data_IF_100202087913
#
_entry.id   IF_100202087913
#
_cell.length_a   1.000
_cell.length_b   1.000
_cell.length_c   1.000
_cell.angle_alpha   90.00
_cell.angle_beta   90.00
_cell.angle_gamma   90.00
#
_symmetry.space_group_name_H-M   'P 1'
#
loop_
_entity.id
_entity.type
_entity.pdbx_description
1 polymer ?
#
# COMPACT_ATOMS: atom_id res chain seq x y z
N UNK A 1 45.58 -40.50 13.15
CA UNK A 1 45.81 -39.11 12.69
C UNK A 1 44.68 -38.41 13.85
N UNK A 2 45.19 -37.65 14.24
CA UNK A 2 45.86 -36.50 14.50
C UNK A 2 45.12 -35.39 13.44
N UNK A 3 45.04 -33.97 14.44
CA UNK A 3 45.90 -33.79 15.93
C UNK A 3 45.35 -32.59 16.34
N UNK A 4 45.56 -32.34 17.61
CA UNK A 4 45.66 -31.30 18.09
C UNK A 4 44.13 -30.00 18.52
N UNK A 5 43.74 -29.89 19.48
CA UNK A 5 43.09 -28.39 20.09
C UNK A 5 43.60 -27.89 21.23
N UNK A 6 43.95 -26.70 21.49
CA UNK A 6 44.67 -26.21 22.60
C UNK A 6 43.41 -24.94 22.46
N UNK A 7 42.65 -24.10 23.44
CA UNK A 7 42.48 -24.52 24.88
C UNK A 7 43.34 -23.18 25.58
N UNK A 8 42.24 -22.59 26.20
CA UNK A 8 42.86 -21.45 27.44
C UNK A 8 41.62 -21.14 27.86
N UNK A 9 41.97 -20.66 29.59
CA UNK A 9 40.95 -20.45 30.62
C UNK A 9 41.15 -19.25 31.41
N UNK A 10 39.80 -18.67 32.11
CA UNK A 10 40.56 -17.78 33.10
C UNK A 10 38.67 -17.90 33.69
N UNK A 11 38.59 -18.50 35.52
CA UNK A 11 37.70 -17.93 35.99
C UNK A 11 37.57 -16.50 36.96
N UNK A 12 36.17 -16.43 37.88
CA UNK A 12 36.33 -14.93 38.22
C UNK A 12 36.44 -14.54 39.93
N UNK A 13 36.65 -13.76 39.98
CA UNK A 13 36.09 -13.38 41.76
C UNK A 13 35.98 -12.10 41.74
N UNK A 14 34.95 -11.31 42.23
CA UNK A 14 34.87 -11.21 43.84
C UNK A 14 34.68 -9.43 43.69
N UNK A 15 33.91 -8.94 44.88
CA UNK A 15 33.76 -7.29 45.47
C UNK A 15 34.27 -7.40 46.48
N UNK A 16 34.64 -5.88 47.01
CA UNK A 16 35.32 -5.46 48.36
C UNK A 16 34.42 -4.04 48.14
N UNK A 17 34.04 -3.63 49.14
CA UNK A 17 33.30 -2.48 49.60
C UNK A 17 33.67 -1.69 50.93
N UNK A 18 34.36 -0.26 50.76
CA UNK A 18 34.40 0.09 52.25
C UNK A 18 34.39 2.10 52.61
N UNK A 19 34.17 1.79 53.78
CA UNK A 19 33.91 3.51 53.60
C UNK A 19 35.16 4.32 53.94
N UNK A 20 35.53 5.88 54.35
CA UNK A 20 34.31 6.27 55.43
C UNK A 20 34.96 7.92 54.57
N UNK A 21 34.77 8.89 55.48
CA UNK A 21 33.47 9.59 55.79
C UNK A 21 33.24 10.96 56.05
N UNK A 22 32.00 11.91 56.29
CA UNK A 22 31.51 13.32 57.05
C UNK A 22 32.82 14.70 56.09
N UNK A 23 31.99 15.71 56.01
CA UNK A 23 31.79 17.20 56.32
C UNK A 23 31.07 17.88 55.40
N UNK A 24 30.21 18.36 56.42
CA UNK A 24 29.94 19.88 56.17
C UNK A 24 29.77 20.78 54.79
N UNK A 25 28.69 20.47 54.99
CA UNK A 25 27.66 22.05 54.06
C UNK A 25 28.33 23.26 53.74
N UNK A 26 28.45 23.59 52.53
CA UNK A 26 27.80 25.01 52.03
C UNK A 26 26.77 25.54 51.71
N UNK A 27 25.36 26.51 51.28
CA UNK A 27 24.68 27.29 51.09
C UNK A 27 25.38 27.81 49.47
N UNK A 28 24.96 27.34 48.46
CA UNK A 28 25.31 27.60 46.99
C UNK A 28 24.02 27.82 46.26
N UNK A 29 22.37 28.51 46.46
CA UNK A 29 22.06 28.73 45.19
C UNK A 29 21.84 29.35 43.87
N UNK A 30 22.35 28.34 43.14
CA UNK A 30 22.59 28.60 41.79
C UNK A 30 21.20 28.45 41.04
N UNK A 31 21.06 29.26 40.51
CA UNK A 31 19.95 29.15 39.26
C UNK A 31 20.24 28.55 38.31
N UNK A 32 20.13 27.00 37.86
CA UNK A 32 19.65 26.78 36.61
C UNK A 32 19.04 27.11 35.71
N UNK A 33 19.89 28.03 34.88
CA UNK A 33 18.98 28.40 33.88
C UNK A 33 18.80 27.39 32.87
N UNK A 34 17.21 26.56 32.54
CA UNK A 34 17.05 25.52 32.12
C UNK A 34 16.95 26.04 31.13
N UNK A 35 18.07 25.46 29.80
CA UNK A 35 18.47 26.01 28.43
C UNK A 35 17.04 24.89 28.22
N UNK A 36 15.92 25.34 27.33
CA UNK A 36 14.96 25.16 27.16
C UNK A 36 15.10 23.94 26.31
N UNK A 37 14.31 22.73 26.25
CA UNK A 37 14.62 21.29 24.71
C UNK A 37 13.76 22.92 23.64
N UNK A 38 14.70 22.10 22.68
CA UNK A 38 14.07 22.97 21.01
C UNK A 38 12.57 22.22 20.89
N UNK A 39 12.06 24.04 21.21
CA UNK A 39 10.26 23.45 20.37
C UNK A 39 10.50 22.62 19.47
N UNK A 40 9.82 21.34 19.36
CA UNK A 40 9.82 20.66 18.08
C UNK A 40 9.08 21.71 17.16
N UNK A 41 10.16 22.51 15.74
CA UNK A 41 8.83 22.70 14.66
C UNK A 41 7.64 22.18 14.47
N UNK A 42 6.47 22.76 13.86
CA UNK A 42 5.56 21.85 13.73
C UNK A 42 5.78 20.48 12.64
N UNK A 43 5.64 19.51 12.34
CA UNK A 43 5.69 18.75 11.30
C UNK A 43 4.44 18.90 10.32
N UNK A 44 5.08 19.22 9.24
CA UNK A 44 4.32 19.03 8.08
C UNK A 44 3.87 17.94 7.33
N UNK A 45 2.52 17.88 6.55
CA UNK A 45 2.31 16.25 6.58
C UNK A 45 1.86 16.53 4.92
N UNK A 46 2.09 16.19 3.97
CA UNK A 46 2.52 15.82 2.56
C UNK A 46 1.24 14.81 2.56
N UNK A 47 0.81 14.24 1.58
CA UNK A 47 -0.38 13.32 0.52
C UNK A 47 0.05 13.20 -0.63
N UNK A 48 0.79 12.02 -1.38
CA UNK A 48 0.57 11.74 -2.76
C UNK A 48 -0.22 10.73 -3.41
N UNK A 49 -0.70 11.10 -4.67
CA UNK A 49 -1.67 10.15 -5.36
C UNK A 49 -0.11 9.15 -5.96
N UNK A 50 -0.19 8.19 -6.17
CA UNK A 50 0.34 7.37 -6.75
C UNK A 50 -0.31 6.12 -7.71
N UNK A 51 0.80 6.14 -8.65
CA UNK A 51 0.48 4.79 -9.87
C UNK A 51 1.88 4.07 -9.85
N UNK A 52 1.80 2.61 -9.89
CA UNK A 52 2.66 1.68 -10.47
C UNK A 52 2.07 0.68 -10.81
N UNK A 53 3.25 0.10 -12.20
CA UNK A 53 3.07 -1.20 -12.46
C UNK A 53 3.98 -1.86 -11.18
N UNK A 54 2.99 -3.03 -10.73
CA UNK A 54 3.39 -3.85 -9.46
C UNK A 54 4.09 -5.39 -10.31
N UNK A 55 4.72 -5.28 -11.52
CA UNK A 55 5.15 -6.59 -12.25
C UNK A 55 6.76 -6.94 -11.94
N UNK A 56 7.25 -6.29 -11.84
CA UNK A 56 8.88 -5.67 -11.19
C UNK A 56 9.04 -5.79 -9.74
N UNK A 57 8.09 -5.41 -8.90
CA UNK A 57 8.51 -5.52 -7.62
C UNK A 57 7.47 -6.56 -6.25
N UNK A 58 8.31 -6.63 -5.43
CA UNK A 58 7.69 -7.19 -4.37
C UNK A 58 6.53 -6.55 -3.46
N UNK A 59 5.55 -5.76 -4.05
CA UNK A 59 4.77 -5.19 -3.29
C UNK A 59 5.09 -3.66 -3.16
N UNK A 60 4.01 -3.68 -2.40
CA UNK A 60 4.13 -2.27 -1.83
C UNK A 60 4.96 -1.99 -0.24
N UNK A 61 4.71 -2.90 0.37
CA UNK A 61 5.08 -2.57 2.04
C UNK A 61 6.94 -2.73 1.81
N UNK A 62 7.43 -1.70 2.61
CA UNK A 62 9.49 -1.71 2.89
C UNK A 62 9.74 -2.85 2.90
N UNK A 63 10.72 -3.01 2.33
CA UNK A 63 11.93 -4.25 2.30
C UNK A 63 12.61 -3.94 1.18
N UNK A 64 14.41 -3.96 1.28
CA UNK A 64 14.78 -3.65 0.87
C UNK A 64 15.28 -4.02 -0.40
N UNK A 65 15.49 -5.49 0.31
CA UNK A 65 15.96 -7.13 -1.20
C UNK A 65 15.11 -7.72 -0.97
N UNK A 66 14.29 -8.16 -1.79
CA UNK A 66 14.17 -7.78 -2.87
C UNK A 66 13.23 -6.05 -3.26
N UNK A 67 13.64 -4.99 -3.49
CA UNK A 67 13.02 -3.89 -3.82
C UNK A 67 11.71 -3.72 -3.56
N UNK A 68 10.68 -2.79 -3.27
CA UNK A 68 9.42 -2.26 -2.76
C UNK A 68 9.20 -0.96 -3.29
N UNK A 69 7.92 -0.96 -3.83
CA UNK A 69 7.42 0.44 -3.90
C UNK A 69 7.32 1.78 -3.12
N UNK A 70 7.66 1.29 -1.57
CA UNK A 70 7.65 1.88 -0.79
C UNK A 70 9.19 2.49 -0.72
N UNK A 71 9.61 1.31 -0.90
CA UNK A 71 11.25 1.42 -0.46
C UNK A 71 12.35 2.63 -1.73
N UNK A 72 11.57 2.59 -2.96
CA UNK A 72 11.97 2.95 -3.86
C UNK A 72 11.76 4.72 -3.78
N UNK A 73 10.25 4.42 -3.48
CA UNK A 73 9.57 5.94 -2.87
C UNK A 73 10.31 7.02 -1.71
N UNK A 74 10.36 6.29 -0.70
CA UNK A 74 11.34 6.42 0.29
C UNK A 74 12.66 6.85 0.06
N UNK A 75 13.47 6.15 -0.36
CA UNK A 75 14.72 6.76 -1.53
C UNK A 75 14.69 7.80 -2.06
N UNK A 76 13.90 7.95 -2.95
CA UNK A 76 13.82 9.29 -3.51
C UNK A 76 13.14 10.65 -2.61
N UNK A 77 12.41 10.16 -1.92
CA UNK A 77 12.09 11.48 -0.51
C UNK A 77 13.07 12.09 0.00
N UNK A 78 13.73 10.69 0.59
CA UNK A 78 15.59 11.00 1.66
C UNK A 78 16.77 11.60 0.68
N UNK A 79 16.94 11.24 -0.55
CA UNK A 79 17.90 12.39 -1.39
C UNK A 79 17.22 13.61 -1.47
N UNK A 80 15.86 14.02 -1.91
CA UNK A 80 15.17 15.42 -2.14
C UNK A 80 15.25 16.13 -0.86
N UNK A 81 14.76 15.40 0.55
CA UNK A 81 15.08 16.18 1.94
C UNK A 81 15.76 16.24 2.37
N UNK A 82 16.67 15.39 2.30
CA UNK A 82 17.53 14.76 2.84
C UNK A 82 17.63 14.12 4.30
N UNK A 83 16.16 14.01 4.77
CA UNK A 83 15.84 13.44 6.08
C UNK A 83 15.74 12.02 5.79
N UNK A 84 15.80 11.28 7.26
CA UNK A 84 16.16 9.72 7.34
C UNK A 84 14.56 9.28 6.92
N UNK A 85 14.55 7.70 6.76
CA UNK A 85 13.33 7.14 6.52
C UNK A 85 12.34 7.40 8.28
N UNK A 86 12.69 7.71 9.10
CA UNK A 86 11.57 7.83 10.25
C UNK A 86 11.20 9.08 10.21
N UNK A 87 12.00 9.76 10.26
CA UNK A 87 11.79 11.46 9.84
C UNK A 87 10.66 11.60 8.98
N UNK A 88 10.81 10.90 7.60
CA UNK A 88 9.63 11.10 6.85
C UNK A 88 8.51 10.29 7.30
N UNK A 89 8.54 9.23 7.81
CA UNK A 89 7.10 8.51 8.54
C UNK A 89 6.21 8.01 7.17
N UNK A 90 6.95 7.71 6.43
CA UNK A 90 6.17 7.54 4.95
C UNK A 90 4.98 6.54 5.42
N UNK A 91 3.42 6.47 5.21
CA UNK A 91 2.21 5.95 5.23
C UNK A 91 1.45 5.45 4.17
N UNK A 92 1.97 4.56 3.90
CA UNK A 92 0.89 4.20 2.19
C UNK A 92 -0.90 3.50 3.38
N UNK A 93 -1.71 3.95 2.37
CA UNK A 93 -2.87 3.84 2.75
C UNK A 93 -3.47 2.22 2.39
N UNK A 94 -3.05 1.35 1.38
CA UNK A 94 -2.93 0.22 1.04
C UNK A 94 -2.20 -0.62 1.15
N UNK A 95 -1.47 -2.07 1.52
CA UNK A 95 -0.57 -2.42 0.64
C UNK A 95 -1.12 -3.13 -0.15
N UNK A 96 -0.08 -3.56 -1.01
CA UNK A 96 -0.80 -4.16 -2.29
C UNK A 96 0.36 -5.53 -2.72
N UNK A 97 0.34 -6.94 -2.82
CA UNK A 97 1.02 -7.86 -3.03
C UNK A 97 1.85 -7.41 -4.11
N UNK A 98 2.92 -8.74 -4.30
CA UNK A 98 4.26 -8.90 -5.40
C UNK A 98 3.08 -8.66 -6.50
N UNK A 99 3.56 -8.18 -7.63
CA UNK A 99 2.97 -8.19 -9.16
C UNK A 99 1.44 -7.84 -9.22
N UNK A 100 0.92 -6.67 -8.24
CA UNK A 100 -0.15 -5.83 -7.84
C UNK A 100 -0.30 -4.80 -8.43
N UNK A 101 -0.82 -3.91 -9.46
CA UNK A 101 -0.48 -2.92 -9.91
C UNK A 101 -1.58 -1.88 -9.04
N UNK A 102 -1.11 -0.60 -9.14
CA UNK A 102 -1.95 0.80 -8.63
C UNK A 102 -2.24 1.98 -9.71
N UNK A 103 -3.29 2.30 -9.89
CA UNK A 103 -3.33 4.02 -10.29
C UNK A 103 -3.82 5.04 -9.53
N UNK A 104 -4.27 5.01 -8.04
CA UNK A 104 -4.54 5.61 -7.12
C UNK A 104 -4.45 5.10 -6.17
N UNK A 105 -3.06 4.37 -6.07
CA UNK A 105 -2.64 4.33 -4.23
C UNK A 105 -2.09 5.18 -3.25
N UNK A 106 -2.62 5.95 -2.63
CA UNK A 106 -2.40 6.71 -1.29
C UNK A 106 -1.30 6.45 -0.43
N UNK A 107 -0.08 7.67 -0.40
CA UNK A 107 0.71 7.47 0.64
C UNK A 107 0.69 9.22 1.04
N UNK A 108 1.28 9.01 2.84
CA UNK A 108 1.40 10.28 3.04
C UNK A 108 2.98 10.66 3.82
N UNK A 109 3.72 11.36 3.98
CA UNK A 109 4.92 11.56 4.90
C UNK A 109 5.03 13.16 5.44
N UNK A 110 5.96 13.52 6.37
CA UNK A 110 5.88 14.57 7.01
C UNK A 110 7.39 15.08 6.90
N UNK A 111 7.70 16.38 7.00
CA UNK A 111 8.61 17.29 7.30
C UNK A 111 8.57 18.39 8.07
N UNK A 112 10.12 18.59 8.73
CA UNK A 112 10.02 19.59 9.69
C UNK A 112 9.82 20.87 9.17
N UNK A 113 9.75 21.07 8.00
CA UNK A 113 9.65 22.52 7.12
C UNK A 113 8.63 22.58 5.81
N UNK A 114 8.38 23.56 5.69
CA UNK A 114 7.36 23.73 4.25
C UNK A 114 7.77 23.71 3.07
N UNK A 115 6.68 23.90 1.70
CA UNK A 115 7.53 24.09 0.37
C UNK A 115 6.93 25.25 -0.09
N UNK A 116 7.80 26.54 -0.48
CA UNK A 116 6.38 27.66 -0.83
C UNK A 116 5.91 27.15 -2.50
N UNK A 117 6.19 25.35 -2.86
CA UNK A 117 5.65 25.33 -4.29
C UNK A 117 6.13 24.05 -4.49
N UNK A 118 4.91 23.17 -4.66
CA UNK A 118 5.55 21.34 -4.87
C UNK A 118 6.34 21.29 -5.99
N UNK A 119 5.58 21.70 -7.07
CA UNK A 119 6.40 21.31 -8.77
C UNK A 119 7.38 20.94 -8.74
N UNK A 120 8.19 21.62 -7.75
CA UNK A 120 10.35 20.83 -7.96
C UNK A 120 10.35 19.70 -6.95
N UNK A 121 9.44 19.56 -5.59
CA UNK A 121 9.73 18.15 -5.61
C UNK A 121 9.24 17.02 -6.33
N UNK A 122 7.64 17.54 -7.04
CA UNK A 122 6.88 16.79 -7.94
C UNK A 122 7.49 16.06 -9.30
N UNK A 123 8.50 16.91 -9.82
CA UNK A 123 9.22 16.75 -10.81
C UNK A 123 10.88 16.05 -10.58
N UNK A 124 11.39 16.58 -9.09
CA UNK A 124 12.28 15.81 -8.65
C UNK A 124 12.20 13.97 -8.24
N UNK A 125 10.96 13.88 -7.68
CA UNK A 125 10.42 12.67 -7.39
C UNK A 125 10.00 11.87 -8.63
N UNK A 126 9.53 12.43 -9.26
CA UNK A 126 9.01 11.58 -10.77
C UNK A 126 10.50 11.31 -11.76
N UNK A 127 11.71 12.46 -11.41
CA UNK A 127 12.85 12.38 -12.52
C UNK A 127 13.74 11.26 -11.28
N UNK A 128 13.56 10.97 -9.89
CA UNK A 128 14.29 9.95 -9.25
C UNK A 128 13.80 8.50 -9.38
N UNK A 129 12.15 7.84 -9.29
CA UNK A 129 11.04 7.15 -9.58
C UNK A 129 11.81 6.35 -11.25
N UNK A 130 12.03 4.71 -11.09
CA UNK A 130 11.77 4.25 -12.21
C UNK A 130 10.59 4.62 -13.16
N UNK A 131 10.58 4.27 -14.30
CA UNK A 131 9.67 4.35 -15.25
C UNK A 131 7.98 4.09 -14.85
N UNK A 132 8.16 2.65 -14.23
CA UNK A 132 7.22 1.96 -13.78
C UNK A 132 6.45 2.40 -12.23
N UNK A 133 6.96 3.43 -11.63
CA UNK A 133 6.16 3.64 -10.74
C UNK A 133 6.13 6.10 -10.96
N UNK A 134 5.09 6.17 -10.44
CA UNK A 134 4.66 7.66 -10.75
C UNK A 134 3.82 8.23 -9.89
N UNK A 135 4.59 9.49 -9.15
CA UNK A 135 4.00 10.43 -8.54
C UNK A 135 2.80 11.08 -9.53
N UNK A 136 1.49 10.86 -8.84
CA UNK A 136 0.78 11.65 -9.86
C UNK A 136 -0.17 12.85 -9.58
N UNK A 137 0.38 13.37 -8.11
CA UNK A 137 -0.52 14.29 -7.44
C UNK A 137 -0.23 14.21 -6.19
N UNK A 138 0.52 15.49 -5.66
CA UNK A 138 1.26 15.91 -4.36
C UNK A 138 0.66 16.70 -3.85
N UNK A 139 -0.13 17.16 -2.73
CA UNK A 139 -0.27 18.34 -2.14
C UNK A 139 -0.17 18.38 -0.11
N UNK A 140 -0.30 19.56 0.17
CA UNK A 140 -0.30 19.42 1.55
C UNK A 140 -1.78 18.69 2.20
N UNK A 141 -1.54 18.40 3.21
CA UNK A 141 -2.70 17.41 4.27
C UNK A 141 -2.71 18.03 5.89
N UNK A 142 -3.58 18.15 6.03
CA UNK A 142 -3.86 18.76 7.73
C UNK A 142 -3.44 17.38 8.95
N UNK A 143 -2.47 17.93 10.06
CA UNK A 143 -1.90 16.99 10.78
C UNK A 143 -2.85 15.55 11.03
N UNK A 144 -4.12 15.63 10.52
CA UNK A 144 -5.29 14.61 11.46
C UNK A 144 -4.92 13.75 10.09
N UNK A 145 -4.93 13.99 9.23
CA UNK A 145 -5.14 13.33 8.14
C UNK A 145 -4.22 12.01 8.06
N UNK A 146 -4.75 10.58 7.73
CA UNK A 146 -4.00 9.40 7.90
C UNK A 146 -4.21 8.72 6.52
N UNK A 147 -3.38 8.55 5.57
CA UNK A 147 -3.56 8.00 4.31
C UNK A 147 -4.50 6.63 4.64
N UNK A 148 -3.72 5.68 5.58
CA UNK A 148 -4.59 4.38 6.04
C UNK A 148 -5.96 4.53 6.56
N UNK A 149 -5.92 5.68 7.55
CA UNK A 149 -7.13 5.06 8.44
C UNK A 149 -8.35 6.14 8.24
N UNK A 150 -7.78 7.51 7.72
CA UNK A 150 -9.03 8.34 7.23
C UNK A 150 -9.89 7.64 5.55
N UNK A 151 -9.56 6.81 5.33
CA UNK A 151 -10.10 6.05 4.26
C UNK A 151 -11.48 5.74 4.42
N UNK A 152 -12.23 6.05 3.69
CA UNK A 152 -13.68 5.81 3.74
C UNK A 152 -14.23 4.28 2.85
N UNK A 153 -13.52 4.30 1.79
CA UNK A 153 -13.19 2.85 0.78
C UNK A 153 -12.37 3.22 0.03
N UNK A 154 -12.38 1.64 -1.05
CA UNK A 154 -11.02 1.55 -1.70
C UNK A 154 -11.68 0.91 -2.67
N UNK A 155 -11.18 1.16 -3.96
CA UNK A 155 -11.83 0.82 -4.99
C UNK A 155 -10.92 -0.46 -5.99
N UNK A 156 -11.18 -1.35 -5.91
CA UNK A 156 -10.07 -2.32 -6.96
C UNK A 156 -10.62 -3.20 -8.25
N UNK A 157 -10.38 -2.95 -9.42
CA UNK A 157 -10.18 -3.89 -10.57
C UNK A 157 -9.45 -4.86 -11.14
N UNK A 158 -9.89 -5.85 -11.25
CA UNK A 158 -9.71 -7.45 -11.62
C UNK A 158 -9.82 -7.58 -12.96
N UNK A 159 -8.79 -7.48 -13.99
CA UNK A 159 -9.19 -7.82 -15.09
C UNK A 159 -8.91 -9.47 -15.91
N UNK A 160 -9.44 -9.77 -16.66
CA UNK A 160 -9.71 -11.12 -16.78
C UNK A 160 -9.76 -10.72 -18.44
N UNK A 161 -9.11 -11.41 -19.61
CA UNK A 161 -8.99 -11.52 -20.76
C UNK A 161 -9.55 -12.92 -21.46
N UNK A 162 -10.90 -12.56 -21.53
CA UNK A 162 -11.75 -13.65 -21.66
C UNK A 162 -12.41 -14.41 -23.05
N UNK A 163 -10.65 -14.70 -24.19
CA UNK A 163 -10.78 -15.48 -25.17
C UNK A 163 -9.38 -16.11 -25.35
N UNK A 164 -10.14 -17.24 -26.26
CA UNK A 164 -9.10 -18.42 -26.17
C UNK A 164 -7.25 -18.14 -26.60
N UNK A 165 -7.70 -16.87 -27.48
CA UNK A 165 -5.91 -16.53 -28.03
C UNK A 165 -5.38 -14.98 -27.28
N UNK A 166 -4.46 -15.09 -26.16
CA UNK A 166 -4.35 -13.72 -25.34
C UNK A 166 -3.84 -12.95 -26.57
N UNK A 167 -4.16 -11.06 -26.03
CA UNK A 167 -3.62 -10.23 -26.51
C UNK A 167 -1.99 -10.15 -26.29
N UNK A 168 -1.06 -9.78 -26.44
CA UNK A 168 0.44 -9.94 -25.81
C UNK A 168 0.26 -8.82 -25.35
N UNK A 169 -0.12 -7.34 -25.46
CA UNK A 169 -0.31 -6.05 -25.03
C UNK A 169 -1.25 -6.17 -23.29
N UNK A 170 -2.13 -6.99 -23.44
CA UNK A 170 -2.68 -7.54 -22.02
C UNK A 170 -2.00 -8.48 -20.92
N UNK A 171 -1.11 -9.04 -21.40
CA UNK A 171 -0.48 -10.03 -20.93
C UNK A 171 -0.09 -9.89 -19.44
N UNK A 172 0.78 -8.88 -19.20
CA UNK A 172 0.95 -8.15 -18.09
C UNK A 172 -0.26 -7.55 -17.43
N UNK A 173 -1.19 -7.57 -17.58
CA UNK A 173 -2.12 -7.00 -17.12
C UNK A 173 -3.69 -7.19 -17.26
N UNK A 174 -3.97 -8.58 -17.37
CA UNK A 174 -5.36 -9.16 -17.19
C UNK A 174 -5.00 -10.40 -16.95
N UNK A 175 -5.67 -11.17 -16.43
CA UNK A 175 -5.30 -13.02 -16.49
C UNK A 175 -5.76 -13.28 -17.51
N UNK A 176 -5.22 -14.70 -17.96
CA UNK A 176 -5.91 -15.13 -19.38
C UNK A 176 -7.08 -16.13 -19.08
N UNK A 177 -8.00 -15.96 -19.56
CA UNK A 177 -8.91 -17.23 -19.60
C UNK A 177 -9.30 -17.99 -21.02
N UNK A 178 -8.88 -19.09 -21.91
CA UNK A 178 -8.88 -19.43 -22.81
C UNK A 178 -10.52 -20.02 -22.66
N UNK A 179 -10.78 -20.68 -21.50
CA UNK A 179 -12.18 -20.70 -21.65
C UNK A 179 -13.27 -19.96 -21.28
N UNK A 180 -14.11 -20.16 -22.51
CA UNK A 180 -15.08 -18.52 -22.12
C UNK A 180 -15.93 -18.42 -20.55
N UNK A 181 -15.79 -17.74 -20.06
CA UNK A 181 -16.38 -17.56 -18.91
C UNK A 181 -18.00 -17.22 -18.96
N UNK A 182 -19.13 -17.71 -18.36
CA UNK A 182 -20.16 -17.08 -18.01
C UNK A 182 -20.28 -15.85 -17.30
N UNK A 183 -20.75 -14.40 -18.07
CA UNK A 183 -20.67 -13.09 -16.90
C UNK A 183 -21.77 -13.22 -16.02
N UNK A 184 -22.68 -13.96 -16.32
CA UNK A 184 -24.35 -14.04 -15.96
C UNK A 184 -24.06 -14.38 -14.61
N UNK A 185 -23.60 -16.08 -14.98
CA UNK A 185 -23.70 -16.73 -13.32
C UNK A 185 -22.46 -16.28 -12.32
N UNK A 186 -21.38 -14.91 -12.84
CA UNK A 186 -20.25 -14.31 -11.92
C UNK A 186 -21.33 -13.24 -11.00
N UNK A 187 -21.94 -12.62 -11.87
CA UNK A 187 -23.02 -11.43 -11.14
C UNK A 187 -23.98 -12.11 -10.60
N UNK A 188 -24.10 -13.07 -10.77
CA UNK A 188 -25.21 -13.37 -9.97
C UNK A 188 -24.65 -13.76 -8.40
N UNK A 189 -23.38 -14.71 -8.84
CA UNK A 189 -22.16 -15.26 -7.38
C UNK A 189 -21.89 -13.76 -7.02
N UNK A 190 -21.27 -12.33 -7.31
CA UNK A 190 -20.76 -11.40 -6.89
C UNK A 190 -21.75 -10.46 -6.03
N UNK A 191 -23.11 -10.87 -6.32
CA UNK A 191 -24.31 -9.64 -5.97
C UNK A 191 -23.91 -10.65 -3.87
N UNK A 192 -23.63 -11.84 -4.05
CA UNK A 192 -23.40 -12.59 -2.78
C UNK A 192 -22.57 -11.71 -1.80
N UNK A 193 -21.41 -11.32 -2.17
CA UNK A 193 -20.47 -10.54 -1.81
C UNK A 193 -21.00 -8.81 -1.36
N UNK A 194 -22.17 -8.63 -1.66
CA UNK A 194 -22.14 -7.27 -1.52
C UNK A 194 -22.68 -7.25 0.12
N UNK A 195 -22.60 -5.90 0.74
CA UNK A 195 -22.69 -5.89 2.25
C UNK A 195 -21.78 -6.50 3.04
N UNK A 196 -22.18 -6.93 4.29
CA UNK A 196 -21.51 -6.83 5.31
C UNK A 196 -21.06 -8.00 6.07
N UNK A 197 -20.04 -8.83 5.84
CA UNK A 197 -19.89 -10.44 5.70
C UNK A 197 -18.31 -10.65 6.38
N UNK A 198 -18.40 -12.25 7.51
CA UNK A 198 -17.19 -11.98 8.11
C UNK A 198 -16.01 -12.68 6.38
N UNK A 199 -15.16 -12.47 6.06
CA UNK A 199 -14.34 -12.82 5.32
C UNK A 199 -13.30 -13.75 5.26
N UNK A 200 -13.40 -14.05 6.39
CA UNK A 200 -12.52 -14.99 7.13
C UNK A 200 -11.91 -16.22 5.68
N UNK A 201 -13.26 -16.60 5.03
CA UNK A 201 -12.98 -17.85 3.64
C UNK A 201 -12.14 -17.71 2.89
N UNK A 202 -11.90 -15.98 3.04
CA UNK A 202 -11.51 -15.53 1.65
C UNK A 202 -10.16 -14.60 2.20
N UNK A 203 -9.86 -14.80 3.33
CA UNK A 203 -8.46 -14.04 3.85
C UNK A 203 -7.15 -15.03 3.74
N UNK A 204 -6.31 -15.19 3.54
CA UNK A 204 -5.04 -15.93 3.66
C UNK A 204 -4.20 -15.12 5.31
N UNK A 205 -3.99 -16.00 5.53
CA UNK A 205 -2.80 -15.63 7.17
C UNK A 205 -1.95 -14.96 6.69
N UNK A 206 -1.63 -13.81 7.74
CA UNK A 206 -0.55 -12.91 7.90
C UNK A 206 0.25 -12.90 8.54
N UNK A 207 1.15 -12.95 8.61
CA UNK A 207 2.23 -13.70 9.82
C UNK A 207 2.57 -12.54 10.87
N UNK A 208 2.12 -11.23 10.44
CA UNK A 208 2.58 -10.21 11.61
C UNK A 208 0.54 -9.69 11.82
N UNK A 209 0.05 -10.09 11.71
CA UNK A 209 -1.21 -9.36 11.89
C UNK A 209 -1.81 -10.10 13.47
N UNK A 210 -1.81 -9.59 14.51
CA UNK A 210 -2.89 -9.14 15.28
C UNK A 210 -4.43 -9.37 14.88
N UNK A 211 -5.01 -10.10 15.82
CA UNK A 211 -6.53 -10.62 15.21
C UNK A 211 -7.16 -9.48 14.72
N UNK A 212 -7.45 -9.10 13.69
CA UNK A 212 -8.15 -8.21 12.84
C UNK A 212 -9.91 -8.64 12.54
N UNK A 213 -10.52 -7.59 13.05
CA UNK A 213 -12.07 -7.96 12.39
C UNK A 213 -11.92 -8.23 11.57
N UNK A 214 -12.39 -9.70 10.93
CA UNK A 214 -12.88 -10.45 9.58
C UNK A 214 -13.62 -9.71 8.66
N UNK A 215 -14.88 -8.29 9.51
CA UNK A 215 -15.78 -8.38 8.67
C UNK A 215 -15.44 -7.40 7.40
N UNK A 216 -15.99 -7.33 6.82
CA UNK A 216 -15.79 -6.14 5.81
C UNK A 216 -17.08 -5.64 5.11
N UNK A 217 -17.09 -4.36 4.35
CA UNK A 217 -18.74 -4.26 3.95
C UNK A 217 -18.08 -3.87 2.66
N UNK A 218 -18.60 -4.66 1.72
CA UNK A 218 -18.60 -4.36 0.14
C UNK A 218 -19.59 -3.66 -0.13
N UNK A 219 -19.81 -2.25 -1.08
CA UNK A 219 -20.64 -1.44 -1.64
C UNK A 219 -20.81 -2.23 -2.68
N UNK A 220 -20.02 -1.92 -3.68
CA UNK A 220 -20.65 -2.97 -4.83
C UNK A 220 -19.62 -3.95 -5.56
N UNK A 221 -19.39 -4.90 -6.24
CA UNK A 221 -19.13 -5.73 -7.03
C UNK A 221 -19.46 -6.04 -8.45
N UNK A 222 -18.93 -5.29 -9.08
CA UNK A 222 -19.57 -5.37 -10.75
C UNK A 222 -18.58 -5.90 -11.97
N UNK A 223 -19.75 -6.45 -12.77
CA UNK A 223 -18.73 -7.76 -13.58
C UNK A 223 -19.24 -6.86 -15.38
N UNK A 224 -18.26 -6.06 -15.74
CA UNK A 224 -18.52 -5.42 -16.47
C UNK A 224 -17.89 -5.99 -18.46
N UNK A 225 -18.39 -6.16 -18.71
CA UNK A 225 -18.00 -6.54 -20.66
C UNK A 225 -17.69 -5.73 -21.46
N UNK A 226 -16.21 -5.73 -22.12
CA UNK A 226 -15.45 -4.82 -22.55
C UNK A 226 -15.08 -5.83 -23.71
N UNK A 227 -15.91 -6.00 -24.26
CA UNK A 227 -15.40 -6.96 -25.80
C UNK A 227 -14.81 -8.13 -25.24
N UNK A 228 -13.47 -8.50 -25.74
CA UNK A 228 -12.51 -9.94 -25.11
C UNK A 228 -12.46 -9.52 -23.54
N UNK A 229 -11.95 -8.40 -23.14
CA UNK A 229 -11.65 -7.91 -21.55
C UNK A 229 -12.87 -8.14 -20.50
N UNK A 230 -13.11 -8.66 -19.38
CA UNK A 230 -14.23 -8.73 -18.24
C UNK A 230 -13.17 -8.22 -16.94
N UNK A 231 -13.64 -7.09 -16.72
CA UNK A 231 -13.86 -5.90 -16.15
C UNK A 231 -14.44 -6.04 -14.85
N UNK A 232 -13.80 -6.59 -13.43
CA UNK A 232 -14.54 -6.81 -12.02
C UNK A 232 -14.30 -5.52 -11.45
N UNK A 233 -15.06 -4.67 -11.10
CA UNK A 233 -14.99 -3.51 -10.34
C UNK A 233 -15.88 -4.02 -8.33
N UNK A 234 -14.28 -4.11 -7.66
CA UNK A 234 -15.30 -4.14 -6.48
C UNK A 234 -15.00 -2.97 -5.67
N UNK A 235 -15.99 -2.41 -4.64
CA UNK A 235 -15.86 -1.29 -4.05
C UNK A 235 -16.16 -1.34 -2.25
N UNK A 236 -15.38 -1.23 -1.49
CA UNK A 236 -15.42 -1.78 -0.04
C UNK A 236 -15.06 -0.86 0.82
N UNK A 237 -14.85 -0.86 2.17
CA UNK A 237 -14.21 -0.40 3.31
C UNK A 237 -12.86 -0.71 3.34
N UNK A 238 -12.72 -1.88 3.17
CA UNK A 238 -11.09 -2.20 2.87
C UNK A 238 -11.19 -4.19 2.65
N UNK A 239 -10.10 -4.27 2.39
CA UNK A 239 -9.99 -5.54 2.05
C UNK A 239 -8.33 -6.53 3.06
N UNK A 240 -8.84 -7.84 3.43
CA UNK A 240 -8.01 -8.59 4.11
C UNK A 240 -6.69 -9.28 3.07
N UNK A 241 -5.80 -9.56 3.51
CA UNK A 241 -5.16 -10.28 2.94
C UNK A 241 -5.15 -11.25 2.01
N UNK A 242 -5.17 -11.22 0.35
CA UNK A 242 -5.40 -11.83 -0.97
C UNK A 242 -6.91 -11.66 -0.94
N UNK A 243 -8.01 -11.00 -0.25
CA UNK A 243 -9.07 -11.47 -0.12
C UNK A 243 -9.78 -11.04 -1.69
N UNK A 244 -9.61 -9.85 -2.59
CA UNK A 244 -10.01 -9.98 -3.63
C UNK A 244 -9.32 -10.95 -4.85
N UNK A 245 -8.29 -11.19 -4.53
CA UNK A 245 -7.88 -12.38 -5.64
C UNK A 245 -8.53 -14.02 -5.07
N UNK A 246 -8.51 -14.07 -3.91
CA UNK A 246 -9.30 -15.07 -3.40
C UNK A 246 -11.21 -14.80 -4.03
N UNK A 247 -11.64 -13.91 -3.81
CA UNK A 247 -13.16 -14.04 -4.49
C UNK A 247 -13.02 -13.84 -6.03
N UNK A 248 -12.26 -13.46 -6.41
CA UNK A 248 -12.26 -13.58 -7.99
C UNK A 248 -11.96 -14.94 -8.68
N UNK A 249 -10.95 -15.73 -7.55
CA UNK A 249 -10.50 -16.83 -7.86
C UNK A 249 -11.84 -17.80 -8.22
N UNK A 250 -12.82 -17.70 -6.93
CA UNK A 250 -14.23 -18.29 -6.80
C UNK A 250 -15.20 -18.09 -7.94
N UNK A 251 -15.03 -16.72 -8.64
CA UNK A 251 -16.25 -16.44 -9.63
C UNK A 251 -15.59 -16.72 -10.95
N UNK A 252 -14.24 -17.16 -11.01
CA UNK A 252 -13.33 -17.57 -11.84
C UNK A 252 -13.72 -19.10 -12.15
N UNK A 253 -14.13 -20.14 -11.45
CA UNK A 253 -14.51 -20.97 -11.26
C UNK A 253 -16.09 -21.19 -11.79
N UNK A 254 -16.94 -20.25 -10.73
CA UNK A 254 -18.43 -20.06 -11.43
C UNK A 254 -18.78 -19.45 -12.92
N UNK A 255 -17.61 -18.85 -13.45
CA UNK A 255 -18.05 -18.11 -14.75
C UNK A 255 -17.61 -19.29 -15.49
N UNK A 256 -16.58 -20.56 -15.16
CA UNK A 256 -16.40 -21.88 -16.03
C UNK A 256 -17.84 -22.67 -15.91
N UNK A 257 -18.48 -22.38 -14.89
CA UNK A 257 -19.94 -23.12 -14.77
C UNK A 257 -19.00 -24.16 -14.00
N UNK A 258 -18.24 -24.51 -13.26
CA UNK A 258 -17.55 -25.63 -12.75
C UNK A 258 -18.35 -25.76 -11.47
N UNK A 259 -19.00 -24.72 -10.74
CA UNK A 259 -19.55 -24.50 -9.41
C UNK A 259 -20.84 -23.72 -9.71
N UNK A 260 -21.70 -23.97 -8.99
CA UNK A 260 -23.00 -23.16 -9.05
C UNK A 260 -22.95 -21.34 -8.56
N UNK A 261 -23.64 -20.46 -8.41
CA UNK A 261 -23.28 -19.22 -7.95
C UNK A 261 -23.59 -19.32 -6.32
N UNK A 262 -24.94 -20.01 -5.66
CA UNK A 262 -25.27 -20.20 -4.19
C UNK A 262 -24.09 -20.82 -3.55
N UNK A 263 -22.88 -21.64 -4.20
CA UNK A 263 -21.50 -21.66 -3.45
C UNK A 263 -21.12 -20.53 -2.50
N UNK A 264 -21.11 -19.03 -3.11
CA UNK A 264 -20.56 -18.15 -2.16
C UNK A 264 -21.40 -18.19 -0.76
N UNK A 265 -22.68 -18.22 -0.73
CA UNK A 265 -22.90 -17.91 0.98
C UNK A 265 -22.15 -19.00 1.75
N UNK A 266 -22.21 -20.34 1.06
CA UNK A 266 -21.83 -21.28 2.01
C UNK A 266 -20.55 -20.89 2.38
N UNK A 267 -19.43 -20.53 1.40
CA UNK A 267 -18.37 -20.43 2.01
C UNK A 267 -17.96 -19.62 2.82
N UNK A 268 -18.31 -18.27 2.73
CA UNK A 268 -18.76 -17.40 3.33
C UNK A 268 -19.02 -17.86 4.99
N UNK A 269 -20.21 -18.81 5.55
CA UNK A 269 -20.68 -18.88 6.30
C UNK A 269 -19.67 -20.07 7.07
N UNK A 270 -19.04 -20.68 6.05
CA UNK A 270 -17.83 -22.03 6.79
C UNK A 270 -16.65 -20.98 7.83
N UNK A 271 -16.88 -19.61 7.70
CA UNK A 271 -15.37 -18.80 8.48
C UNK A 271 -13.88 -19.68 8.19
N UNK A 272 -14.35 -20.78 7.31
CA UNK A 272 -12.66 -21.24 7.27
C UNK A 272 -11.98 -20.80 5.91
N UNK A 273 -10.61 -20.43 5.53
CA UNK A 273 -9.70 -20.68 4.46
C UNK A 273 -9.81 -21.60 3.85
N UNK A 274 -9.87 -22.94 4.44
CA UNK A 274 -9.92 -24.41 3.65
C UNK A 274 -11.13 -24.83 3.10
N UNK A 275 -12.30 -23.50 3.45
CA UNK A 275 -13.63 -24.25 2.58
C UNK A 275 -13.62 -24.36 0.86
N UNK A 276 -12.57 -22.77 0.62
CA UNK A 276 -12.56 -21.96 -0.42
C UNK A 276 -11.13 -22.78 -1.26
N UNK A 277 -10.39 -23.11 -0.19
CA UNK A 277 -8.70 -23.64 -0.82
C UNK A 277 -9.01 -24.97 -1.46
N UNK A 278 -10.31 -25.93 -1.21
CA UNK A 278 -10.88 -27.11 -1.68
C UNK A 278 -11.10 -27.08 -3.28
N UNK A 279 -11.20 -25.35 -3.69
CA UNK A 279 -12.20 -25.63 -4.97
C UNK A 279 -11.85 -24.18 -5.30
N UNK A 280 -11.13 -23.89 -5.17
CA UNK A 280 -10.32 -22.28 -5.67
C UNK A 280 -8.87 -21.84 -5.46
N UNK A 281 -7.77 -21.51 -6.27
CA UNK A 281 -6.78 -21.15 -5.88
C UNK A 281 -6.54 -19.43 -6.12
N UNK A 282 -5.88 -19.07 -5.28
CA UNK A 282 -6.12 -17.14 -5.27
C UNK A 282 -5.20 -17.19 -6.78
N UNK A 283 -6.20 -15.97 -7.43
CA UNK A 283 -5.77 -15.78 -8.61
C UNK A 283 -4.49 -14.91 -9.33
N UNK A 284 -3.98 -14.88 -9.96
CA UNK A 284 -2.73 -14.31 -10.23
C UNK A 284 -2.77 -12.81 -9.92
N UNK A 285 -1.52 -11.91 -9.53
CA UNK A 285 -1.58 -10.51 -8.84
C UNK A 285 -1.95 -9.77 -10.27
N UNK A 286 -0.89 -9.90 -11.55
CA UNK A 286 -1.38 -9.25 -12.37
C UNK A 286 -2.44 -8.55 -12.97
N UNK A 287 -3.60 -9.12 -12.56
CA UNK A 287 -5.13 -8.90 -13.37
C UNK A 287 -5.42 -7.85 -12.38
N UNK A 288 -4.88 -8.02 -10.91
CA UNK A 288 -5.41 -6.89 -9.67
C UNK A 288 -4.69 -4.81 -10.10
N UNK A 289 -5.74 -4.36 -9.73
CA UNK A 289 -5.31 -2.70 -9.99
C UNK A 289 -5.92 -2.39 -8.83
N UNK A 290 -5.22 -1.11 -7.66
CA UNK A 290 -5.83 -0.58 -7.02
C UNK A 290 -6.12 0.61 -7.31
N UNK A 291 -7.44 0.65 -7.97
CA UNK A 291 -7.94 1.61 -8.83
C UNK A 291 -7.66 3.59 -7.88
N UNK A 292 -8.64 3.06 -6.69
CA UNK A 292 -8.45 4.68 -5.82
C UNK A 292 -9.06 4.32 -4.45
N UNK A 293 -8.61 5.28 -3.74
CA UNK A 293 -8.98 5.50 -2.61
C UNK A 293 -10.06 6.49 -1.94
N UNK A 294 -10.82 6.27 -1.44
CA UNK A 294 -11.97 6.73 -1.37
C UNK A 294 -11.83 7.98 0.25
N UNK A 295 -11.94 8.68 0.62
CA UNK A 295 -11.76 9.88 1.68
C UNK A 295 -13.30 10.70 1.73
N UNK A 296 -13.25 11.05 3.03
CA UNK A 296 -14.41 11.97 2.80
C UNK A 296 -13.68 13.43 2.96
N UNK A 297 -14.71 14.56 2.45
CA UNK A 297 -13.86 15.79 2.15
C UNK A 297 -13.59 16.45 2.89
N UNK A 298 -13.70 16.45 4.66
CA UNK A 298 -12.88 16.69 5.36
C UNK A 298 -11.45 16.25 5.43
N UNK A 299 -11.22 15.53 5.16
CA UNK A 299 -9.60 14.70 5.33
C UNK A 299 -8.96 15.07 3.88
N UNK A 300 -9.78 15.90 3.00
CA UNK A 300 -9.20 15.98 1.71
C UNK A 300 -8.66 17.79 1.82
N UNK A 301 -9.45 18.52 2.55
CA UNK A 301 -9.48 19.62 2.54
C UNK A 301 -8.02 20.12 2.98
N UNK A 302 -7.10 21.06 2.40
CA UNK A 302 -5.97 21.89 2.68
C UNK A 302 -5.65 22.65 3.86
N UNK A 303 -4.71 22.64 4.22
CA UNK A 303 -4.26 23.65 5.25
C UNK A 303 -4.20 25.14 4.84
N UNK A 304 -4.39 26.16 5.72
CA UNK A 304 -4.72 27.66 5.37
C UNK A 304 -3.15 27.32 4.38
N UNK A 305 -2.84 28.48 4.17
CA UNK A 305 -1.57 29.00 3.69
C UNK A 305 -0.51 28.41 3.11
N UNK A 306 -1.25 26.78 2.34
CA UNK A 306 -0.61 25.94 1.98
C UNK A 306 -0.05 26.42 0.43
N UNK A 307 0.83 25.60 -0.27
CA UNK A 307 1.22 25.34 -1.41
C UNK A 307 0.27 24.75 -2.50
N UNK A 308 -0.09 25.28 -3.25
CA UNK A 308 -1.32 24.71 -4.19
C UNK A 308 -0.94 23.15 -4.80
N UNK A 309 -1.83 21.91 -4.83
CA UNK A 309 -1.78 21.21 -5.65
C UNK A 309 -0.70 20.84 -6.89
N UNK A 310 0.04 20.32 -6.29
CA UNK A 310 0.97 19.63 -8.24
C UNK A 310 0.68 18.63 -8.80
N UNK A 311 -0.68 18.43 -9.50
CA UNK A 311 -0.19 17.65 -10.60
C UNK A 311 0.95 17.38 -11.83
N UNK A 312 1.59 17.70 -11.67
CA UNK A 312 2.90 18.04 -12.54
C UNK A 312 2.80 19.00 -13.57
N UNK A 313 4.14 19.53 -13.92
CA UNK A 313 4.12 20.22 -14.98
C UNK A 313 3.73 20.14 -16.37
N UNK A 314 2.91 21.04 -16.35
CA UNK A 314 2.51 21.03 -18.28
C UNK A 314 3.21 22.22 -18.97
N UNK A 315 3.70 21.54 -19.87
CA UNK A 315 4.94 22.82 -20.56
C UNK A 315 3.73 23.02 -22.62
N UNK A 316 3.21 24.21 -22.32
CA UNK A 316 2.25 24.57 -23.45
C UNK A 316 3.06 24.91 -25.13
N UNK A 317 3.26 24.10 -25.61
CA UNK A 317 3.85 24.44 -26.82
C UNK A 317 3.54 25.47 -27.36
N UNK A 318 4.53 26.68 -27.53
CA UNK A 318 4.19 28.45 -27.41
C UNK A 318 4.50 28.65 -28.80
N UNK A 319 5.41 27.34 -29.73
CA UNK A 319 5.52 27.66 -31.12
C UNK A 319 6.04 26.27 -31.52
N UNK A 320 4.84 25.70 -32.23
CA UNK A 320 5.67 24.69 -33.32
C UNK A 320 6.02 25.26 -34.76
N UNK A 321 7.38 25.17 -34.16
CA UNK A 321 8.24 25.37 -35.38
C UNK A 321 7.66 24.04 -36.53
N UNK A 322 6.77 23.95 -37.24
CA UNK A 322 6.90 23.61 -38.54
C UNK A 322 7.92 23.67 -39.37
N UNK A 323 8.60 21.92 -39.92
CA UNK A 323 10.04 22.48 -40.50
C UNK A 323 9.23 22.71 -41.73
N UNK A 324 9.40 23.81 -42.49
CA UNK A 324 9.47 23.46 -44.16
C UNK A 324 9.95 22.82 -44.74
N UNK A 325 9.22 22.28 -45.70
CA UNK A 325 9.60 21.05 -46.75
C UNK A 325 8.95 21.51 -47.96
#
# INVERSE_FOLDING_TARGET
MGLLAVGFSSSPFRAIALSNSSSRADEGTKEQSSVGLPSHSPLHKWRMVIAYDGTKFSGWQYQESPPTIQCLIERALMQITKLDRKELSLAGASRTDSGVHAWGQVAHFTTPFTYDGLDSIHAALNGLLPSEIRVREISAAKPEFHARFSTKSKIYHYKIYNNPIMDPCQYHYAYHSAHKLNPVAMREAAAYFVGKHDFSSFANASRNDRVRDPVRDIFRFDIIEMGSLLQLEIEGTGFMYRQVRNMVALLIQIGRESLPPYIVPTILAARDRKALAKVALAAPPHGLYLMSINYKHEHLELPADCPLISFGRTHQVSKCKLPFY
#
